data_IF_328690616705
#
_entry.id   IF_328690616705
#
_cell.length_a   1.000
_cell.length_b   1.000
_cell.length_c   1.000
_cell.angle_alpha   90.00
_cell.angle_beta   90.00
_cell.angle_gamma   90.00
#
_symmetry.space_group_name_H-M   'P 1'
#
loop_
_entity.id
_entity.type
_entity.pdbx_description
1 polymer ?
#
# COMPACT_ATOMS: atom_id res chain seq x y z
N UNK A 1 19.41 -49.90 -27.36
CA UNK A 1 20.11 -50.15 -28.37
C UNK A 1 19.90 -49.09 -29.69
N UNK A 2 20.67 -48.35 -30.12
CA UNK A 2 20.90 -47.61 -31.14
C UNK A 2 19.51 -46.63 -31.57
N UNK A 3 19.56 -45.91 -31.67
CA UNK A 3 20.31 -44.64 -32.70
C UNK A 3 19.26 -44.35 -34.12
N UNK A 4 19.45 -43.10 -34.20
CA UNK A 4 19.34 -42.59 -35.87
C UNK A 4 18.40 -42.74 -36.87
N UNK A 5 18.06 -41.57 -38.22
CA UNK A 5 18.43 -40.47 -38.00
C UNK A 5 17.40 -40.22 -39.02
N UNK A 6 17.25 -38.82 -40.12
CA UNK A 6 17.05 -38.30 -40.51
C UNK A 6 15.93 -37.98 -41.50
N UNK A 7 14.42 -37.35 -41.70
CA UNK A 7 14.26 -36.11 -42.49
C UNK A 7 14.51 -36.02 -43.63
N UNK A 8 13.49 -36.26 -44.35
CA UNK A 8 13.16 -35.15 -46.02
C UNK A 8 14.39 -35.52 -46.70
N UNK A 9 13.27 -35.73 -48.42
CA UNK A 9 12.59 -34.99 -49.16
C UNK A 9 12.28 -35.64 -50.06
N UNK A 10 10.88 -34.99 -50.97
CA UNK A 10 10.38 -35.85 -51.94
C UNK A 10 9.31 -35.57 -52.41
N UNK A 11 8.70 -34.33 -52.90
CA UNK A 11 7.68 -34.33 -53.93
C UNK A 11 6.78 -35.38 -54.65
N UNK A 12 5.52 -35.24 -55.42
CA UNK A 12 4.16 -34.09 -55.29
C UNK A 12 3.11 -35.34 -55.82
N UNK A 13 1.92 -34.92 -54.96
CA UNK A 13 0.56 -34.69 -55.67
C UNK A 13 0.15 -36.09 -56.86
N UNK A 14 -1.37 -36.75 -56.18
CA UNK A 14 -2.87 -36.68 -56.77
C UNK A 14 -3.86 -37.30 -55.91
N UNK A 15 -4.77 -36.32 -55.75
CA UNK A 15 -6.42 -36.55 -55.41
C UNK A 15 -6.91 -37.52 -54.63
N UNK A 16 -7.62 -37.24 -53.95
CA UNK A 16 -9.27 -38.16 -53.48
C UNK A 16 -9.49 -39.07 -52.57
N UNK A 17 -10.22 -38.60 -51.43
CA UNK A 17 -11.02 -39.30 -50.10
C UNK A 17 -9.75 -40.39 -49.39
N UNK A 18 -10.12 -39.86 -48.13
CA UNK A 18 -9.29 -40.42 -46.85
C UNK A 18 -10.03 -40.29 -45.60
N UNK A 19 -10.36 -41.24 -45.05
CA UNK A 19 -10.73 -41.92 -43.27
C UNK A 19 -9.82 -40.96 -42.70
N UNK A 20 -10.17 -40.80 -41.21
CA UNK A 20 -9.90 -41.02 -40.06
C UNK A 20 -8.07 -39.96 -40.06
N UNK A 21 -7.36 -39.86 -38.70
CA UNK A 21 -8.16 -38.72 -37.34
C UNK A 21 -7.24 -38.00 -37.20
N UNK A 22 -7.34 -36.98 -36.45
CA UNK A 22 -6.54 -35.64 -36.25
C UNK A 22 -5.81 -35.86 -34.51
N UNK A 23 -4.44 -35.98 -34.61
CA UNK A 23 -3.99 -35.33 -33.55
C UNK A 23 -2.87 -33.73 -33.85
N UNK A 24 -2.90 -32.88 -33.30
CA UNK A 24 -2.20 -31.60 -32.92
C UNK A 24 -1.16 -31.30 -33.55
N UNK A 25 -0.66 -30.25 -33.78
CA UNK A 25 0.66 -29.47 -33.98
C UNK A 25 0.95 -29.04 -32.20
N UNK A 26 2.23 -28.88 -31.81
CA UNK A 26 2.52 -28.22 -30.58
C UNK A 26 3.67 -26.94 -30.85
N UNK A 27 3.13 -26.05 -29.58
CA UNK A 27 4.14 -24.90 -29.58
C UNK A 27 4.03 -23.58 -29.32
N UNK A 28 3.79 -23.08 -27.73
CA UNK A 28 3.93 -21.99 -26.93
C UNK A 28 3.89 -22.61 -25.37
N UNK A 29 5.12 -21.90 -25.25
CA UNK A 29 6.14 -22.57 -23.96
C UNK A 29 5.20 -21.51 -23.06
N UNK A 30 5.13 -22.67 -21.91
CA UNK A 30 4.35 -21.78 -20.41
C UNK A 30 5.32 -21.81 -19.86
N UNK A 31 5.33 -21.02 -18.75
CA UNK A 31 6.43 -20.38 -17.93
C UNK A 31 5.69 -22.00 -16.45
N UNK A 32 7.14 -22.08 -16.01
CA UNK A 32 7.09 -23.56 -15.59
C UNK A 32 6.73 -23.30 -13.97
N UNK A 33 5.16 -23.75 -13.68
CA UNK A 33 4.82 -23.71 -12.45
C UNK A 33 4.98 -24.61 -11.51
N UNK A 34 5.31 -23.70 -10.09
CA UNK A 34 6.25 -24.76 -8.96
C UNK A 34 5.32 -25.32 -8.63
N UNK A 35 5.54 -26.88 -8.70
CA UNK A 35 4.33 -27.82 -8.05
C UNK A 35 4.42 -27.62 -6.71
N UNK A 36 3.02 -27.49 -6.07
CA UNK A 36 2.60 -28.07 -5.02
C UNK A 36 3.29 -29.33 -4.38
N UNK A 37 4.29 -29.30 -3.03
CA UNK A 37 4.91 -30.38 -2.67
C UNK A 37 3.92 -31.26 -1.77
N UNK A 38 4.02 -32.65 -1.81
CA UNK A 38 2.91 -33.45 -0.71
C UNK A 38 3.47 -33.35 0.65
N UNK A 39 2.30 -33.83 1.48
CA UNK A 39 2.71 -33.77 2.85
C UNK A 39 3.21 -34.92 3.24
N UNK A 40 4.79 -35.36 3.09
CA UNK A 40 5.60 -36.14 3.45
C UNK A 40 5.79 -36.16 4.72
N UNK A 41 6.01 -36.95 6.07
CA UNK A 41 6.04 -37.36 7.03
C UNK A 41 7.61 -37.53 7.03
N UNK A 42 8.66 -36.59 7.69
CA UNK A 42 9.56 -36.47 7.86
C UNK A 42 9.50 -36.07 9.76
N UNK A 43 10.06 -37.17 10.15
CA UNK A 43 10.12 -37.54 11.98
C UNK A 43 11.17 -37.19 11.72
N UNK A 44 12.25 -36.48 12.38
CA UNK A 44 13.00 -36.08 12.69
C UNK A 44 12.83 -34.72 13.77
N UNK A 45 13.89 -35.07 14.95
CA UNK A 45 13.26 -34.42 16.43
C UNK A 45 13.22 -32.70 16.39
N UNK A 46 11.74 -32.60 16.92
CA UNK A 46 11.65 -31.29 17.41
C UNK A 46 12.40 -30.87 18.65
N UNK A 47 12.96 -29.54 18.53
CA UNK A 47 13.82 -29.30 19.64
C UNK A 47 12.55 -28.84 20.51
N UNK A 48 12.71 -29.05 21.67
CA UNK A 48 12.03 -29.33 22.98
C UNK A 48 11.09 -28.16 22.97
N UNK A 49 9.60 -28.14 23.41
CA UNK A 49 9.54 -26.54 23.67
C UNK A 49 9.71 -25.71 24.90
N UNK A 50 11.08 -25.49 25.47
CA UNK A 50 11.74 -25.28 26.57
C UNK A 50 12.82 -24.10 26.28
N UNK A 51 13.27 -24.21 24.98
CA UNK A 51 14.29 -23.03 24.87
C UNK A 51 14.24 -22.02 23.88
N UNK A 52 13.37 -21.71 23.18
CA UNK A 52 13.09 -20.89 22.14
C UNK A 52 13.28 -19.09 22.50
N UNK A 53 14.54 -19.58 23.26
CA UNK A 53 15.31 -18.03 24.15
C UNK A 53 16.11 -17.73 22.87
N UNK A 54 15.56 -16.86 22.27
CA UNK A 54 16.44 -16.39 21.58
C UNK A 54 17.28 -15.27 22.57
N UNK A 55 18.37 -15.67 22.96
CA UNK A 55 18.84 -15.00 23.88
C UNK A 55 19.57 -13.85 23.67
N UNK A 56 19.17 -12.60 24.45
CA UNK A 56 19.66 -11.44 24.35
C UNK A 56 18.87 -10.00 23.62
N UNK A 57 17.58 -10.59 22.87
CA UNK A 57 16.90 -9.23 22.64
C UNK A 57 16.87 -7.88 23.51
N UNK A 58 17.14 -6.99 22.98
CA UNK A 58 17.34 -5.46 23.88
C UNK A 58 15.79 -5.13 24.22
N UNK A 59 15.85 -5.09 25.57
CA UNK A 59 14.45 -3.60 26.18
C UNK A 59 14.64 -2.46 26.06
N UNK A 60 13.69 -1.93 24.65
CA UNK A 60 14.34 -0.37 24.11
C UNK A 60 12.84 0.28 24.39
N UNK A 61 12.73 0.84 25.43
CA UNK A 61 11.46 1.88 26.11
C UNK A 61 11.28 3.12 25.50
N UNK A 62 12.31 3.68 24.70
CA UNK A 62 12.45 4.98 23.97
C UNK A 62 12.33 4.38 22.49
N UNK A 63 11.46 5.03 21.84
CA UNK A 63 11.57 5.07 20.26
C UNK A 63 12.19 5.74 19.36
N UNK A 64 13.31 6.39 19.84
CA UNK A 64 14.30 6.97 18.89
C UNK A 64 15.14 6.16 19.13
N UNK A 65 15.51 5.05 19.94
CA UNK A 65 16.55 4.18 20.01
C UNK A 65 16.08 2.88 18.89
N UNK A 66 15.12 2.46 18.53
CA UNK A 66 14.59 1.68 17.46
C UNK A 66 15.28 1.53 16.62
N UNK A 67 15.98 0.53 16.28
CA UNK A 67 16.73 -0.17 14.25
C UNK A 67 15.68 -0.61 13.99
N UNK A 68 15.41 -0.37 12.43
CA UNK A 68 14.69 -0.93 11.50
C UNK A 68 15.20 -2.45 11.04
N UNK A 69 14.09 -3.76 11.71
CA UNK A 69 14.28 -5.10 11.24
C UNK A 69 15.34 -5.38 12.09
N UNK A 70 15.82 -4.80 13.51
CA UNK A 70 16.26 -5.45 14.99
C UNK A 70 14.87 -5.77 15.70
N UNK A 71 14.85 -6.99 16.38
CA UNK A 71 14.20 -7.43 17.10
C UNK A 71 14.71 -6.44 18.59
N UNK A 72 13.47 -6.05 19.44
CA UNK A 72 13.34 -5.83 20.80
C UNK A 72 12.53 -6.00 21.51
N UNK A 73 12.33 -5.90 22.98
CA UNK A 73 11.35 -5.95 23.69
C UNK A 73 11.00 -4.45 24.37
N UNK A 74 9.69 -4.13 24.88
CA UNK A 74 9.41 -3.09 26.28
C UNK A 74 10.01 -3.74 27.56
N UNK A 75 9.88 -3.03 27.85
CA UNK A 75 9.81 -3.38 30.00
C UNK A 75 8.38 -3.73 30.37
N UNK A 76 7.47 -3.43 29.40
CA UNK A 76 6.20 -4.30 29.75
C UNK A 76 6.08 -5.59 29.02
N UNK A 77 6.70 -5.84 28.27
CA UNK A 77 6.38 -6.98 27.64
C UNK A 77 6.84 -8.24 28.36
N UNK A 78 5.65 -9.22 28.04
CA UNK A 78 5.84 -10.32 28.48
C UNK A 78 7.24 -11.57 28.10
N UNK A 79 7.79 -12.12 28.56
CA UNK A 79 9.21 -12.81 27.78
C UNK A 79 9.30 -13.50 26.70
N UNK A 80 8.04 -13.79 26.04
CA UNK A 80 7.63 -14.49 24.94
C UNK A 80 7.32 -13.47 23.41
N UNK A 81 7.03 -12.48 24.20
CA UNK A 81 6.69 -11.11 23.14
C UNK A 81 8.51 -10.72 22.38
N UNK A 82 8.20 -10.71 20.97
CA UNK A 82 9.27 -9.79 19.91
C UNK A 82 8.43 -9.16 19.31
N UNK A 83 9.32 -7.66 19.22
CA UNK A 83 8.39 -6.37 18.30
C UNK A 83 9.68 -6.26 17.55
N UNK A 84 9.55 -5.96 15.95
CA UNK A 84 10.29 -5.10 14.94
C UNK A 84 9.64 -4.49 14.41
N UNK A 85 10.56 -3.69 13.94
CA UNK A 85 10.01 -2.27 13.30
C UNK A 85 10.59 -2.62 11.92
N UNK A 86 9.68 -2.39 10.99
CA UNK A 86 10.06 -2.70 9.52
C UNK A 86 9.36 -1.43 8.62
N UNK A 87 10.39 -1.01 7.63
CA UNK A 87 9.84 0.05 6.53
C UNK A 87 8.99 -0.74 5.81
N UNK A 88 7.65 0.54 5.21
CA UNK A 88 7.53 0.25 4.18
C UNK A 88 7.48 -0.44 3.60
N UNK A 89 6.84 -1.77 2.87
CA UNK A 89 7.41 -2.28 1.68
C UNK A 89 7.27 -1.83 -0.03
N UNK A 90 8.39 -1.78 -0.42
CA UNK A 90 8.66 -0.84 -1.68
C UNK A 90 7.31 -0.89 -2.35
N UNK A 91 6.61 0.56 -2.61
CA UNK A 91 5.50 0.51 -3.93
C UNK A 91 4.17 0.34 -2.64
N UNK A 92 4.30 0.21 -1.88
CA UNK A 92 2.97 0.24 -0.75
C UNK A 92 3.27 1.00 0.50
N UNK A 93 3.31 2.31 0.48
CA UNK A 93 4.00 3.59 1.06
C UNK A 93 2.83 3.87 2.45
N UNK A 94 1.30 3.07 1.75
CA UNK A 94 0.11 3.54 2.90
C UNK A 94 -0.30 2.36 3.86
N UNK A 95 -0.01 2.51 5.35
CA UNK A 95 -0.35 1.85 5.96
C UNK A 95 -1.94 1.48 6.01
N UNK A 96 -2.71 0.50 5.86
CA UNK A 96 -4.33 0.43 6.03
C UNK A 96 -4.68 -1.11 6.91
N UNK A 97 -4.10 -1.62 7.33
CA UNK A 97 -3.96 -1.93 8.49
C UNK A 97 -3.16 -1.92 10.07
N UNK A 98 -3.03 -2.29 10.72
CA UNK A 98 -2.07 -2.34 11.94
C UNK A 98 -2.37 -3.65 12.92
N UNK A 99 -1.22 -4.40 13.46
CA UNK A 99 -1.51 -5.17 14.42
C UNK A 99 -2.63 -5.90 14.43
N UNK A 100 -2.51 -6.82 12.79
CA UNK A 100 -3.36 -8.05 12.35
C UNK A 100 -3.06 -8.83 12.73
N UNK A 101 -3.69 -9.71 13.72
CA UNK A 101 -3.83 -11.33 14.01
C UNK A 101 -3.74 -12.41 12.47
N UNK A 102 -3.01 -13.23 12.32
CA UNK A 102 -3.12 -14.54 11.36
C UNK A 102 -3.83 -15.74 11.84
N UNK A 103 -5.47 -15.76 11.24
CA UNK A 103 -6.29 -16.44 11.80
C UNK A 103 -6.06 -17.47 11.26
N UNK A 104 -5.94 -18.78 12.43
CA UNK A 104 -5.83 -19.97 12.17
C UNK A 104 -3.98 -20.74 12.11
N UNK A 105 -3.32 -19.50 12.77
CA UNK A 105 -2.03 -19.65 12.69
C UNK A 105 -1.49 -20.69 13.55
N UNK A 106 -2.14 -21.27 14.78
CA UNK A 106 -2.04 -22.38 15.94
C UNK A 106 -1.99 -23.96 15.31
N UNK A 107 -3.12 -23.67 14.41
CA UNK A 107 -2.67 -24.90 12.97
C UNK A 107 -1.37 -25.30 11.95
N UNK A 108 -1.16 -24.14 12.27
CA UNK A 108 -0.14 -24.04 11.15
C UNK A 108 1.55 -23.61 12.09
N UNK A 109 1.08 -23.65 13.26
CA UNK A 109 2.59 -23.67 14.35
C UNK A 109 3.57 -24.25 13.98
N UNK A 110 3.87 -25.59 13.35
CA UNK A 110 5.24 -25.60 12.85
C UNK A 110 5.51 -25.31 11.29
N UNK A 111 4.67 -24.98 11.00
CA UNK A 111 5.36 -23.81 9.12
C UNK A 111 5.57 -22.55 9.87
N UNK A 112 5.31 -21.82 10.75
CA UNK A 112 5.40 -20.56 11.29
C UNK A 112 6.33 -20.59 12.52
N UNK A 113 7.15 -21.50 13.00
CA UNK A 113 8.39 -21.76 13.99
C UNK A 113 8.97 -21.83 12.41
N UNK A 114 9.01 -22.74 12.16
CA UNK A 114 10.46 -22.57 10.70
C UNK A 114 10.66 -21.15 10.06
N UNK A 115 9.94 -20.49 9.76
CA UNK A 115 9.48 -19.21 8.94
C UNK A 115 10.12 -18.13 9.97
N UNK A 116 10.29 -17.97 11.16
CA UNK A 116 10.09 -17.09 12.31
C UNK A 116 11.40 -17.56 13.06
N UNK A 117 12.19 -18.90 13.13
CA UNK A 117 13.58 -19.40 13.19
C UNK A 117 14.85 -19.49 12.01
N UNK A 118 14.38 -19.02 10.39
CA UNK A 118 14.74 -18.60 9.79
C UNK A 118 16.06 -18.00 9.68
N UNK A 119 17.17 -17.70 8.60
CA UNK A 119 17.95 -16.59 9.02
C UNK A 119 17.30 -15.26 8.25
N UNK A 120 16.62 -15.43 7.64
CA UNK A 120 15.84 -14.32 6.80
C UNK A 120 14.09 -15.29 6.54
N UNK A 121 13.66 -14.29 6.42
CA UNK A 121 11.52 -14.47 6.10
C UNK A 121 11.02 -13.12 5.68
N UNK A 122 9.69 -13.32 4.75
CA UNK A 122 9.23 -12.10 4.35
C UNK A 122 7.91 -12.14 4.44
N UNK A 123 7.13 -11.57 4.86
CA UNK A 123 5.39 -12.08 4.88
C UNK A 123 4.70 -11.48 3.11
N UNK A 124 4.13 -12.60 2.79
CA UNK A 124 3.19 -12.39 1.54
C UNK A 124 1.95 -12.31 1.54
N UNK A 125 1.06 -11.90 1.02
CA UNK A 125 -0.67 -12.07 1.20
C UNK A 125 -1.11 -11.97 -0.15
N UNK A 126 -1.80 -13.31 -0.40
CA UNK A 126 -2.54 -14.13 -1.41
C UNK A 126 -4.08 -13.87 -1.59
N UNK A 127 -4.80 -12.46 -2.34
CA UNK A 127 -5.80 -13.05 -2.36
C UNK A 127 -6.40 -14.36 -3.10
N UNK A 128 -7.52 -14.53 -2.66
CA UNK A 128 -8.11 -15.72 -3.17
C UNK A 128 -9.87 -15.92 -2.99
N UNK A 129 -10.32 -14.93 -4.38
CA UNK A 129 -11.60 -14.86 -4.80
C UNK A 129 -12.35 -16.00 -4.86
N UNK A 130 -12.10 -16.80 -5.04
CA UNK A 130 -12.77 -18.15 -5.20
C UNK A 130 -12.41 -19.01 -4.43
N UNK A 131 -12.24 -18.61 -2.93
CA UNK A 131 -12.13 -19.28 -1.61
C UNK A 131 -13.74 -19.49 -1.37
N UNK A 132 -13.99 -20.54 -0.95
CA UNK A 132 -15.75 -21.39 -0.80
C UNK A 132 -16.12 -20.76 0.31
N UNK A 133 -15.33 -20.20 1.71
CA UNK A 133 -16.19 -19.46 2.73
C UNK A 133 -15.72 -17.98 2.52
N UNK A 134 -14.66 -17.60 2.12
CA UNK A 134 -15.18 -15.81 1.60
C UNK A 134 -14.44 -15.41 0.69
N UNK A 135 -15.42 -14.68 -0.23
CA UNK A 135 -14.61 -14.14 -1.36
C UNK A 135 -13.47 -13.19 -1.20
N UNK A 136 -13.73 -12.59 -0.03
CA UNK A 136 -12.06 -11.58 0.35
C UNK A 136 -11.06 -11.91 0.80
N UNK A 137 -11.40 -13.49 1.04
CA UNK A 137 -10.13 -14.24 1.86
C UNK A 137 -8.56 -13.83 1.49
N UNK A 138 -7.43 -13.53 1.93
CA UNK A 138 -6.45 -13.12 1.90
C UNK A 138 -5.61 -14.29 2.77
N UNK A 139 -5.09 -15.00 2.20
CA UNK A 139 -3.92 -16.31 2.96
C UNK A 139 -2.58 -15.54 3.13
N UNK A 140 -2.11 -15.66 3.96
CA UNK A 140 -0.61 -15.85 4.93
C UNK A 140 -0.04 -16.54 4.50
N UNK A 141 1.08 -16.43 3.90
CA UNK A 141 2.80 -16.89 3.35
C UNK A 141 3.96 -16.34 4.70
N UNK A 142 4.92 -17.28 4.57
CA UNK A 142 5.60 -16.91 5.03
C UNK A 142 6.78 -17.57 3.94
N UNK A 143 7.43 -16.51 3.66
CA UNK A 143 8.70 -17.06 2.36
C UNK A 143 10.02 -16.96 3.50
N UNK A 144 10.63 -17.74 3.26
CA UNK A 144 12.48 -18.30 4.31
C UNK A 144 13.24 -18.91 2.99
N UNK A 145 14.63 -18.70 4.09
CA UNK A 145 15.07 -19.70 3.08
C UNK A 145 15.21 -21.06 4.02
N UNK A 146 15.44 -22.10 3.72
CA UNK A 146 15.84 -23.52 4.17
C UNK A 146 16.45 -24.21 3.39
N UNK A 147 17.79 -24.64 3.68
CA UNK A 147 18.96 -25.43 3.30
C UNK A 147 19.09 -24.50 1.87
N UNK A 148 19.40 -23.31 2.02
CA UNK A 148 19.67 -22.26 0.71
C UNK A 148 18.69 -22.61 -0.11
N UNK A 149 17.36 -23.08 -0.05
CA UNK A 149 16.27 -22.85 -1.25
C UNK A 149 15.24 -22.13 -0.36
N UNK A 150 14.44 -21.43 -0.74
CA UNK A 150 13.54 -19.88 -1.01
C UNK A 150 12.11 -21.00 -0.80
N UNK A 151 11.62 -21.24 0.29
CA UNK A 151 10.45 -22.20 0.76
C UNK A 151 9.47 -21.28 1.07
N UNK A 152 8.22 -21.86 0.45
CA UNK A 152 6.37 -20.77 1.69
C UNK A 152 5.95 -21.82 1.75
N UNK A 153 5.76 -21.37 2.99
CA UNK A 153 4.99 -21.50 4.69
C UNK A 153 3.70 -21.18 4.01
N UNK A 154 2.29 -21.71 4.35
CA UNK A 154 1.02 -21.07 4.90
C UNK A 154 0.96 -20.57 6.42
N UNK A 155 0.46 -19.85 6.71
CA UNK A 155 0.57 -19.66 8.30
C UNK A 155 -0.63 -19.35 8.43
N UNK A 156 -1.92 -19.61 7.54
CA UNK A 156 -3.44 -19.07 7.78
C UNK A 156 -3.81 -18.19 6.87
N UNK A 157 -4.81 -17.10 7.54
CA UNK A 157 -5.76 -16.20 7.08
C UNK A 157 -5.28 -14.49 7.43
N UNK A 158 -5.86 -13.44 6.73
CA UNK A 158 -6.02 -12.30 7.40
C UNK A 158 -7.58 -12.81 8.12
N UNK A 159 -8.08 -12.06 9.47
CA UNK A 159 -9.42 -12.30 9.95
C UNK A 159 -10.40 -11.35 8.57
N UNK A 160 -11.98 -12.03 8.32
CA UNK A 160 -12.70 -11.94 7.61
C UNK A 160 -13.22 -10.34 7.16
N UNK A 161 -12.81 -9.71 8.84
CA UNK A 161 -13.83 -8.17 8.90
C UNK A 161 -12.44 -7.24 8.63
N UNK A 162 -11.34 -7.74 8.74
CA UNK A 162 -10.16 -7.21 8.48
C UNK A 162 -10.05 -7.59 6.56
N UNK A 163 -10.45 -8.39 6.08
CA UNK A 163 -10.25 -8.79 5.04
C UNK A 163 -10.96 -8.32 3.98
N UNK A 164 -12.35 -8.03 4.32
CA UNK A 164 -13.45 -7.77 3.34
C UNK A 164 -13.09 -6.03 3.57
N UNK A 165 -12.21 -5.10 4.28
CA UNK A 165 -11.93 -3.34 4.21
C UNK A 165 -10.74 -3.80 3.24
N UNK A 166 -9.96 -4.47 3.12
CA UNK A 166 -8.68 -4.58 2.48
C UNK A 166 -9.55 -5.26 0.88
N UNK A 167 -10.71 -5.55 0.91
CA UNK A 167 -11.10 -5.16 -0.52
C UNK A 167 -10.86 -4.42 -1.62
N UNK A 168 -10.67 -3.59 -1.40
CA UNK A 168 -10.59 -2.11 -2.09
C UNK A 168 -8.93 -2.24 -2.71
N UNK A 169 -8.15 -2.46 -2.39
CA UNK A 169 -6.82 -2.12 -2.48
C UNK A 169 -6.38 -3.44 -3.23
N UNK A 170 -5.67 -2.87 -4.39
CA UNK A 170 -5.27 -4.28 -5.37
C UNK A 170 -4.19 -4.53 -5.03
N UNK A 171 -2.44 -3.36 -4.70
CA UNK A 171 -1.86 -4.28 -4.46
C UNK A 171 -1.52 -4.16 -2.59
N UNK A 172 -1.62 -5.13 -2.04
CA UNK A 172 -0.94 -5.60 -0.44
C UNK A 172 0.18 -5.95 -0.28
N UNK A 173 0.85 -5.51 0.81
CA UNK A 173 2.35 -5.96 1.29
C UNK A 173 2.17 -6.07 3.01
N UNK A 174 2.89 -7.00 3.58
CA UNK A 174 2.73 -6.74 5.12
C UNK A 174 4.12 -7.09 5.61
N UNK A 175 4.47 -6.75 6.67
CA UNK A 175 5.76 -6.69 7.51
C UNK A 175 5.01 -7.35 9.35
N UNK A 176 5.95 -7.49 9.58
CA UNK A 176 5.74 -8.26 10.86
C UNK A 176 6.07 -7.27 11.68
N UNK A 177 5.53 -6.60 12.78
CA UNK A 177 4.96 -6.34 14.21
C UNK A 177 5.37 -6.70 15.10
N UNK A 178 4.94 -8.01 15.64
CA UNK A 178 4.89 -8.55 16.96
C UNK A 178 5.11 -9.98 16.26
N UNK A 179 5.98 -10.74 17.44
CA UNK A 179 6.13 -12.36 17.28
C UNK A 179 5.58 -12.52 19.30
N UNK A 180 4.48 -13.44 19.09
CA UNK A 180 4.61 -14.01 19.88
C UNK A 180 5.13 -15.37 19.99
N UNK A 181 6.48 -15.82 20.48
CA UNK A 181 6.37 -16.92 20.50
C UNK A 181 5.81 -17.99 21.66
N UNK A 182 5.71 -19.33 21.07
CA UNK A 182 5.29 -20.37 21.76
C UNK A 182 5.87 -20.43 23.03
N UNK A 183 4.75 -20.73 24.20
CA UNK A 183 5.58 -21.09 25.83
C UNK A 183 4.80 -23.06 25.58
N UNK A 184 4.70 -22.85 26.93
CA UNK A 184 4.23 -24.30 27.67
C UNK A 184 2.11 -24.15 27.40
N UNK A 185 2.08 -23.21 27.80
CA UNK A 185 0.51 -22.53 27.61
C UNK A 185 -0.04 -21.90 26.63
N UNK A 186 1.04 -21.25 25.62
CA UNK A 186 0.59 -20.53 24.63
C UNK A 186 1.05 -21.14 23.35
N UNK A 187 0.00 -20.76 22.11
CA UNK A 187 0.72 -21.16 20.95
C UNK A 187 1.51 -19.99 20.40
N UNK A 188 1.82 -19.98 19.36
CA UNK A 188 2.77 -19.11 18.49
C UNK A 188 2.14 -18.29 17.79
N UNK A 189 2.08 -16.68 17.77
CA UNK A 189 1.26 -16.06 17.00
C UNK A 189 1.83 -14.52 16.64
N UNK A 190 1.25 -13.96 15.54
CA UNK A 190 1.95 -12.80 14.81
C UNK A 190 0.84 -11.55 14.61
N UNK A 191 1.40 -10.31 14.55
CA UNK A 191 0.83 -8.65 14.42
C UNK A 191 1.48 -8.66 12.68
N UNK A 192 0.44 -8.57 12.36
CA UNK A 192 1.38 -7.69 10.59
C UNK A 192 0.89 -6.31 10.66
N UNK A 193 1.43 -5.47 9.82
CA UNK A 193 1.35 -4.49 9.39
C UNK A 193 0.98 -4.59 8.00
N UNK A 194 -0.16 -3.70 7.78
CA UNK A 194 -0.68 -4.18 6.02
C UNK A 194 -0.34 -2.78 5.82
N UNK A 195 0.17 -2.79 3.88
CA UNK A 195 0.53 -2.08 3.77
C UNK A 195 -0.24 -1.88 1.93
N UNK A 196 -0.59 -0.74 1.66
CA UNK A 196 -0.74 -0.81 0.03
C UNK A 196 -0.63 0.73 -1.13
N UNK A 197 -0.15 0.73 -2.03
CA UNK A 197 -0.69 1.77 -2.57
C UNK A 197 -0.75 2.49 -2.17
N UNK A 198 -0.39 4.01 -2.03
CA UNK A 198 -1.60 5.14 -2.48
C UNK A 198 -2.39 5.19 -3.19
N UNK A 199 -3.49 5.86 -3.22
CA UNK A 199 -4.66 6.00 -3.87
C UNK A 199 -4.38 6.55 -4.68
N UNK A 200 -4.01 6.65 -6.63
CA UNK A 200 -3.82 7.69 -7.57
C UNK A 200 -4.59 8.55 -7.07
N UNK A 201 -4.18 9.55 -7.19
CA UNK A 201 -4.95 10.93 -7.16
C UNK A 201 -5.65 11.20 -8.67
N UNK A 202 -7.13 10.74 -8.62
CA UNK A 202 -7.80 11.45 -10.21
C UNK A 202 -7.54 12.81 -9.81
N UNK A 203 -7.16 12.49 -11.38
CA UNK A 203 -7.02 13.80 -12.48
C UNK A 203 -8.07 14.40 -12.45
N UNK A 204 -8.65 15.74 -12.08
CA UNK A 204 -9.76 15.80 -11.90
C UNK A 204 -9.66 16.46 -13.18
N UNK A 205 -10.83 16.43 -14.01
CA UNK A 205 -10.71 16.98 -15.31
C UNK A 205 -11.83 18.37 -15.45
N UNK A 206 -11.02 19.49 -15.68
CA UNK A 206 -11.87 20.69 -15.96
C UNK A 206 -12.95 20.89 -16.33
N UNK A 207 -14.14 21.23 -15.81
CA UNK A 207 -15.06 21.54 -16.42
C UNK A 207 -15.36 22.87 -17.13
N UNK A 208 -15.81 23.38 -18.21
CA UNK A 208 -15.88 24.55 -18.16
C UNK A 208 -16.67 25.34 -17.65
N UNK A 209 -16.42 26.66 -17.39
CA UNK A 209 -17.50 27.47 -16.28
C UNK A 209 -18.69 27.42 -16.75
N UNK A 210 -19.47 27.46 -15.63
CA UNK A 210 -20.58 27.23 -16.10
C UNK A 210 -21.52 28.52 -15.50
N UNK A 211 -22.24 29.72 -16.24
CA UNK A 211 -23.10 30.78 -15.63
C UNK A 211 -24.22 30.52 -15.39
N UNK A 212 -24.99 29.06 -15.01
CA UNK A 212 -25.99 28.81 -14.07
C UNK A 212 -25.56 28.78 -12.63
N UNK A 213 -24.69 28.48 -12.51
CA UNK A 213 -23.93 28.19 -11.03
C UNK A 213 -23.93 29.47 -10.21
N UNK A 214 -25.31 29.45 -9.44
CA UNK A 214 -24.82 30.42 -8.55
C UNK A 214 -24.38 30.68 -7.15
N UNK A 215 -23.84 32.12 -6.70
CA UNK A 215 -23.02 32.41 -5.86
C UNK A 215 -23.85 32.14 -4.77
N UNK A 216 -23.55 31.22 -4.09
CA UNK A 216 -24.35 31.67 -2.78
C UNK A 216 -24.63 32.71 -1.62
N UNK A 217 -25.62 33.22 -0.92
CA UNK A 217 -25.61 34.20 -0.42
C UNK A 217 -24.83 34.70 0.94
N UNK A 218 -24.57 33.10 2.06
CA UNK A 218 -23.71 33.01 2.83
C UNK A 218 -22.56 32.67 2.72
N UNK A 219 -21.28 33.34 3.44
CA UNK A 219 -20.32 32.52 3.84
C UNK A 219 -20.13 31.29 3.86
N UNK A 220 -20.78 30.81 4.83
CA UNK A 220 -20.57 28.80 5.14
C UNK A 220 -21.09 28.49 3.75
N UNK A 221 -22.06 28.99 3.13
CA UNK A 221 -22.90 27.88 2.11
C UNK A 221 -21.69 28.38 0.53
N UNK A 222 -21.15 29.55 0.50
CA UNK A 222 -19.85 29.55 -0.19
C UNK A 222 -18.52 28.65 -0.18
N UNK A 223 -17.85 28.51 1.37
CA UNK A 223 -17.36 27.40 1.61
C UNK A 223 -17.52 26.11 0.76
N UNK A 224 -18.47 25.65 0.93
CA UNK A 224 -19.08 24.10 1.04
C UNK A 224 -19.51 24.22 -0.52
N UNK A 225 -19.70 25.32 -1.22
CA UNK A 225 -20.35 25.18 -2.78
C UNK A 225 -19.03 25.18 -3.55
N UNK A 226 -17.99 25.97 -3.13
CA UNK A 226 -16.49 25.67 -3.81
C UNK A 226 -16.14 24.52 -3.53
N UNK A 227 -16.04 23.70 -2.28
CA UNK A 227 -15.81 22.48 -2.38
C UNK A 227 -16.41 21.50 -3.22
N UNK A 228 -17.52 21.48 -2.83
CA UNK A 228 -18.47 20.84 -3.95
C UNK A 228 -17.69 21.01 -5.68
N UNK A 229 -17.93 22.14 -5.97
CA UNK A 229 -17.13 22.33 -7.49
C UNK A 229 -16.20 22.34 -8.01
N UNK A 230 -15.37 22.25 -6.63
CA UNK A 230 -13.53 21.59 -7.09
C UNK A 230 -13.52 20.25 -7.19
N UNK A 231 -14.64 19.16 -6.31
CA UNK A 231 -15.15 17.92 -6.32
C UNK A 231 -15.24 17.86 -8.04
N UNK A 232 -16.12 18.62 -8.10
CA UNK A 232 -17.17 17.91 -9.69
C UNK A 232 -15.74 18.21 -11.09
N UNK A 233 -14.86 19.16 -10.89
CA UNK A 233 -14.29 19.49 -11.69
C UNK A 233 -14.18 21.27 -12.54
N UNK A 234 -15.77 22.04 -11.70
CA UNK A 234 -16.02 23.14 -11.56
C UNK A 234 -15.20 24.29 -10.93
N UNK A 235 -13.74 23.89 -11.93
CA UNK A 235 -12.53 24.67 -10.65
C UNK A 235 -12.74 26.46 -11.04
N UNK A 236 -13.05 26.90 -12.59
CA UNK A 236 -13.91 28.33 -12.58
C UNK A 236 -14.89 28.78 -11.46
N UNK A 237 -15.73 28.15 -11.68
CA UNK A 237 -16.53 28.60 -11.19
C UNK A 237 -16.30 28.35 -9.50
N UNK A 238 -15.48 27.60 -8.93
CA UNK A 238 -15.21 27.50 -7.48
C UNK A 238 -14.34 28.54 -7.10
N UNK A 239 -13.24 28.93 -8.27
CA UNK A 239 -12.34 30.43 -7.85
C UNK A 239 -13.34 31.19 -7.59
N UNK A 240 -14.60 31.55 -8.56
CA UNK A 240 -15.74 32.84 -8.06
C UNK A 240 -16.29 32.76 -6.85
N UNK A 241 -15.99 31.59 -6.32
CA UNK A 241 -16.94 31.54 -5.27
C UNK A 241 -16.07 31.52 -3.85
N UNK A 242 -15.11 30.88 -4.00
CA UNK A 242 -13.83 31.33 -3.25
C UNK A 242 -13.55 33.05 -2.94
N UNK A 243 -13.69 34.02 -3.78
CA UNK A 243 -13.21 35.27 -4.53
C UNK A 243 -14.76 35.99 -3.72
N UNK A 244 -15.64 35.37 -3.56
CA UNK A 244 -17.19 35.71 -3.11
C UNK A 244 -17.14 36.18 -1.66
N UNK A 245 -16.12 34.83 -1.55
CA UNK A 245 -16.21 34.41 0.15
C UNK A 245 -15.39 35.61 0.89
N UNK A 246 -14.36 35.89 0.30
CA UNK A 246 -13.54 36.79 0.55
C UNK A 246 -13.78 38.25 0.21
N UNK A 247 -14.88 38.34 -0.32
CA UNK A 247 -15.17 39.86 -0.54
C UNK A 247 -16.40 40.11 0.71
N UNK A 248 -16.62 39.03 1.02
CA UNK A 248 -17.51 39.59 2.69
C UNK A 248 -16.79 38.90 3.67
N UNK A 249 -15.64 38.15 3.60
CA UNK A 249 -14.91 38.14 4.65
C UNK A 249 -13.83 37.58 4.35
N UNK A 250 -12.96 39.07 4.45
CA UNK A 250 -11.44 38.82 4.63
C UNK A 250 -10.51 38.27 5.22
N UNK A 251 -11.02 38.09 6.73
CA UNK A 251 -10.29 37.29 7.56
C UNK A 251 -10.72 36.10 7.11
N UNK A 252 -11.40 35.30 6.30
CA UNK A 252 -11.39 33.84 6.01
C UNK A 252 -10.70 33.04 5.95
N UNK A 253 -9.98 32.15 6.81
CA UNK A 253 -8.50 31.88 5.53
C UNK A 253 -8.78 30.36 4.64
N UNK A 254 -10.17 29.58 5.21
CA UNK A 254 -10.33 28.86 4.25
C UNK A 254 -10.65 29.19 2.26
N UNK A 255 -10.83 29.90 2.18
CA UNK A 255 -10.83 30.40 0.67
C UNK A 255 -9.65 30.54 0.18
N UNK A 256 -8.86 31.64 0.94
CA UNK A 256 -7.35 31.63 1.00
C UNK A 256 -6.22 30.00 0.54
N UNK A 257 -6.79 29.39 1.33
CA UNK A 257 -5.83 27.95 1.18
C UNK A 257 -6.53 27.03 0.21
N UNK A 258 -7.89 27.29 -0.52
CA UNK A 258 -8.23 26.51 -1.63
C UNK A 258 -7.55 27.47 -3.23
N UNK A 259 -7.70 28.56 -3.06
CA UNK A 259 -7.60 29.54 -3.63
C UNK A 259 -5.86 29.37 -4.34
N UNK A 260 -4.60 29.45 -3.16
CA UNK A 260 -3.71 29.11 -3.28
C UNK A 260 -2.92 27.60 -3.88
N UNK A 261 -4.13 26.35 -3.45
CA UNK A 261 -3.83 25.03 -3.60
C UNK A 261 -4.26 24.99 -5.39
N UNK A 262 -5.36 26.07 -5.61
CA UNK A 262 -5.60 25.85 -7.19
C UNK A 262 -4.59 26.38 -8.36
N UNK A 263 -4.52 27.61 -7.57
CA UNK A 263 -3.70 28.35 -8.58
C UNK A 263 -1.91 27.52 -8.83
N UNK A 264 -1.50 27.12 -7.58
CA UNK A 264 -0.20 26.09 -7.05
C UNK A 264 -0.09 24.68 -8.13
N UNK A 265 -1.78 24.16 -8.14
CA UNK A 265 -2.35 22.65 -9.86
C UNK A 265 -1.74 23.56 -10.90
N UNK A 266 -2.36 24.51 -11.08
CA UNK A 266 -2.23 25.28 -12.73
C UNK A 266 -0.82 25.68 -13.08
N UNK A 267 -0.17 25.65 -12.14
CA UNK A 267 1.12 26.34 -11.98
C UNK A 267 1.29 27.86 -12.41
N UNK A 268 -0.19 28.74 -11.90
CA UNK A 268 -0.12 29.71 -12.18
C UNK A 268 0.22 30.82 -10.73
N UNK A 269 1.45 30.67 -10.42
CA UNK A 269 1.98 31.47 -9.50
C UNK A 269 2.40 32.70 -9.12
N UNK A 270 1.86 33.51 -10.33
CA UNK A 270 1.74 35.14 -10.38
C UNK A 270 0.14 35.07 -9.37
N UNK A 271 -0.74 34.42 -9.91
CA UNK A 271 -2.02 34.52 -8.92
C UNK A 271 -1.75 34.12 -7.40
N UNK A 272 -1.16 32.39 -7.43
CA UNK A 272 -0.89 32.03 -6.10
C UNK A 272 -0.23 33.03 -4.78
N UNK A 273 1.05 34.08 -5.50
CA UNK A 273 0.94 34.76 -4.68
C UNK A 273 0.58 36.41 -4.44
N UNK A 274 -0.25 36.58 -5.14
CA UNK A 274 -1.19 37.86 -5.30
C UNK A 274 -2.34 37.33 -4.02
N UNK A 275 -2.50 35.91 -4.32
CA UNK A 275 -3.79 35.44 -2.70
C UNK A 275 -2.85 35.56 -1.80
N UNK A 276 -1.79 34.98 -1.48
CA UNK A 276 -0.67 34.93 -0.37
C UNK A 276 -0.55 36.17 0.38
N UNK A 277 -0.33 36.97 -0.61
CA UNK A 277 0.12 38.49 -0.48
C UNK A 277 -1.16 39.01 0.35
N UNK A 278 -2.18 38.88 -0.07
CA UNK A 278 -3.73 39.66 0.26
C UNK A 278 -3.90 38.35 1.30
N UNK A 279 -4.02 37.56 1.74
CA UNK A 279 -4.20 36.90 2.85
C UNK A 279 -3.23 37.33 3.92
N UNK A 280 -1.83 37.61 3.57
CA UNK A 280 -0.85 38.24 4.55
C UNK A 280 -1.55 39.64 5.22
N UNK A 281 -2.64 40.48 4.17
CA UNK A 281 -2.79 41.93 4.36
C UNK A 281 -3.96 41.94 5.31
N UNK A 282 -4.62 40.86 4.97
CA UNK A 282 -5.86 41.03 5.80
C UNK A 282 -5.45 39.72 7.11
N UNK A 283 -4.51 39.27 7.60
CA UNK A 283 -4.60 39.20 8.77
C UNK A 283 -4.04 39.67 9.63
N UNK A 284 -4.49 39.85 11.22
CA UNK A 284 -3.78 39.89 12.22
C UNK A 284 -2.09 39.91 12.55
N UNK A 285 -1.21 40.41 12.86
CA UNK A 285 0.15 40.07 12.67
C UNK A 285 0.26 38.81 13.71
N UNK A 286 -0.41 38.46 14.72
CA UNK A 286 -0.42 37.68 16.09
C UNK A 286 -1.53 36.04 15.30
N UNK A 287 -1.62 35.86 14.12
CA UNK A 287 -2.22 35.18 13.95
C UNK A 287 -1.46 34.35 13.68
N UNK A 288 -1.74 32.63 13.76
CA UNK A 288 -0.35 31.75 13.84
C UNK A 288 -0.68 31.23 11.94
N UNK A 289 -1.18 32.05 11.80
CA UNK A 289 -1.46 31.26 9.93
C UNK A 289 -0.74 31.93 9.52
N UNK A 290 -0.21 33.04 9.57
CA UNK A 290 0.74 33.83 8.60
C UNK A 290 2.28 33.33 8.45
N UNK A 291 2.84 32.87 9.80
CA UNK A 291 3.88 31.70 9.20
C UNK A 291 3.64 30.74 8.42
N UNK A 292 2.59 30.23 7.97
CA UNK A 292 2.16 29.38 6.83
C UNK A 292 2.43 29.70 5.55
N UNK A 293 1.49 31.39 5.51
CA UNK A 293 1.94 31.96 4.42
C UNK A 293 2.91 32.47 3.80
N UNK A 294 3.76 32.93 4.68
CA UNK A 294 5.03 33.73 4.37
C UNK A 294 6.00 32.63 3.75
N UNK A 295 6.36 30.95 4.28
CA UNK A 295 6.59 30.31 4.21
C UNK A 295 6.60 29.67 2.33
N UNK A 296 4.90 29.84 2.20
CA UNK A 296 4.39 29.40 0.89
C UNK A 296 4.60 30.42 0.24
N UNK A 297 4.71 32.17 0.39
CA UNK A 297 4.78 33.06 -0.29
C UNK A 297 6.09 32.69 -1.15
N UNK A 298 7.81 32.44 -0.21
CA UNK A 298 8.71 32.36 -0.69
C UNK A 298 8.60 30.84 -1.71
N UNK A 299 8.12 30.68 -1.16
CA UNK A 299 8.26 29.20 -2.08
C UNK A 299 7.52 29.21 -3.58
N UNK A 300 6.56 29.70 -3.54
CA UNK A 300 5.65 30.58 -4.53
C UNK A 300 6.50 31.22 -5.92
N UNK A 301 7.18 32.32 -5.03
CA UNK A 301 8.41 32.93 -5.63
C UNK A 301 9.37 32.39 -6.09
N UNK A 302 10.04 31.44 -5.73
CA UNK A 302 10.82 30.44 -6.30
C UNK A 302 10.57 29.61 -7.46
N UNK A 303 9.11 29.23 -7.41
CA UNK A 303 8.96 28.39 -8.33
C UNK A 303 8.03 29.49 -9.44
N UNK A 304 7.72 30.23 -9.61
CA UNK A 304 7.73 31.39 -10.56
C UNK A 304 9.16 32.12 -11.16
N UNK A 305 10.47 31.88 -10.41
CA UNK A 305 11.31 32.01 -11.08
C UNK A 305 12.00 31.18 -12.15
N UNK A 306 11.53 29.84 -11.46
CA UNK A 306 12.03 28.52 -11.95
C UNK A 306 11.37 28.24 -13.34
N UNK A 307 10.20 29.00 -13.80
CA UNK A 307 9.53 28.54 -14.67
C UNK A 307 10.45 29.78 -15.59
N UNK A 308 10.00 31.01 -15.03
CA UNK A 308 11.07 32.07 -16.10
C UNK A 308 12.35 31.78 -16.71
N UNK A 309 13.34 31.23 -15.72
CA UNK A 309 14.55 30.94 -15.76
C UNK A 309 14.43 29.41 -17.44
N UNK A 310 13.41 29.04 -17.30
CA UNK A 310 13.07 27.59 -18.61
C UNK A 310 12.61 28.37 -19.59
N UNK A 311 12.10 30.00 -19.70
CA UNK A 311 11.20 30.18 -20.91
C UNK A 311 12.04 31.21 -22.02
#
# INVERSE_FOLDING_TARGET
MLQFFKRLFGEKKTSVQSDEPSEKPKGLEKPTSAKPVQTEQLDEEYPDKQDHNKANIPVIDDPSLRVYNKPFRQSDDAENVVRIIQRPPEGTPKKVAEFVPIAGIKKQERNALRVITSKSFAIRLEKEPNNPYDKNAIRVFGDCEVDEEETSFSLGYIPKDVAKKLAEFNKLKATVRVIYLPTSSKSIGLRLDIWSERAKRKKIEENPYDKNIEVPARAVDKNLKGEELEREGYIENAIQIYEASLRDQPDNNYPYRRLVVIYRRRKEYDKEIKVIEQAISNFEDDNPLLENFKKRLERAKELADKVKEKE
#
